data_IF_186889288081
#
_entry.id   IF_186889288081
#
_cell.length_a   1.000
_cell.length_b   1.000
_cell.length_c   1.000
_cell.angle_alpha   90.00
_cell.angle_beta   90.00
_cell.angle_gamma   90.00
#
_symmetry.space_group_name_H-M   'P 1'
#
loop_
_entity.id
_entity.type
_entity.pdbx_description
1 polymer ?
#
# COMPACT_ATOMS: atom_id res chain seq x y z
N UNK A 1 -13.77 2.28 28.69
CA UNK A 1 -12.02 2.42 28.19
C UNK A 1 -12.28 2.29 26.90
N UNK A 2 -12.10 3.88 26.25
CA UNK A 2 -12.42 3.72 24.74
C UNK A 2 -11.38 3.00 24.03
N UNK A 3 -11.27 2.16 23.40
CA UNK A 3 -10.81 1.22 22.48
C UNK A 3 -10.25 2.18 21.08
N UNK A 4 -8.92 2.66 21.34
CA UNK A 4 -8.47 3.74 20.00
C UNK A 4 -7.84 2.51 19.05
N UNK A 5 -8.94 3.11 17.92
CA UNK A 5 -8.64 2.47 16.56
C UNK A 5 -7.22 2.21 16.04
N UNK A 6 -6.90 1.22 16.19
CA UNK A 6 -5.33 0.85 15.45
C UNK A 6 -5.42 1.67 13.81
N UNK A 7 -4.64 2.27 13.40
CA UNK A 7 -4.31 2.58 12.20
C UNK A 7 -4.31 1.14 11.03
N UNK A 8 -5.20 1.11 10.25
CA UNK A 8 -5.18 0.56 8.95
C UNK A 8 -5.08 0.82 7.67
N UNK A 9 -4.37 0.41 6.55
CA UNK A 9 -4.41 0.54 5.17
C UNK A 9 -4.81 -0.81 4.64
N UNK A 10 -5.64 -0.62 4.08
CA UNK A 10 -6.15 -1.63 3.14
C UNK A 10 -6.16 -0.95 1.70
N UNK A 11 -5.77 -1.88 0.63
CA UNK A 11 -5.30 -1.87 -0.71
C UNK A 11 -6.11 -2.82 -1.40
N UNK A 12 -6.36 -2.17 -2.71
CA UNK A 12 -7.25 -3.91 -3.63
C UNK A 12 -6.37 -3.01 -4.58
N UNK A 13 -5.38 -4.07 -5.03
CA UNK A 13 -4.69 -4.67 -6.22
C UNK A 13 -4.92 -5.37 -6.83
N UNK A 14 -5.16 -5.20 -8.17
CA UNK A 14 -5.79 -5.72 -9.36
C UNK A 14 -4.55 -5.89 -10.56
N UNK A 15 -4.38 -7.37 -10.93
CA UNK A 15 -3.43 -7.30 -12.10
C UNK A 15 -4.20 -8.46 -12.91
N UNK A 16 -4.40 -8.75 -14.36
CA UNK A 16 -4.89 -9.44 -15.35
C UNK A 16 -6.27 -10.51 -14.82
N UNK A 17 -7.12 -9.22 -14.47
CA UNK A 17 -8.85 -9.93 -14.29
C UNK A 17 -8.66 -10.33 -12.30
N UNK A 18 -7.92 -10.68 -11.94
CA UNK A 18 -7.69 -10.99 -10.66
C UNK A 18 -7.37 -9.63 -9.33
N UNK A 19 -7.77 -9.44 -8.17
CA UNK A 19 -7.86 -8.82 -7.03
C UNK A 19 -7.48 -9.14 -6.05
N UNK A 20 -6.51 -9.10 -5.32
CA UNK A 20 -6.15 -8.69 -3.97
C UNK A 20 -6.41 -8.15 -3.30
N UNK A 21 -6.91 -8.17 -1.77
CA UNK A 21 -6.81 -7.47 -0.41
C UNK A 21 -6.04 -7.53 0.27
N UNK A 22 -4.89 -6.41 0.33
CA UNK A 22 -3.66 -6.49 1.07
C UNK A 22 -4.18 -5.35 2.22
N UNK A 23 -3.56 -5.75 3.38
CA UNK A 23 -3.82 -5.11 4.45
C UNK A 23 -2.30 -4.75 5.40
N UNK A 24 -1.72 -3.41 5.41
CA UNK A 24 -1.05 -2.83 6.24
C UNK A 24 -1.26 -2.04 7.56
N UNK A 25 -0.77 -3.06 9.11
CA UNK A 25 -0.37 -1.74 9.87
C UNK A 25 0.92 -1.21 10.61
N UNK A 26 0.59 0.22 11.25
CA UNK A 26 1.73 0.45 11.64
C UNK A 26 2.82 0.06 11.96
N UNK A 27 3.96 0.09 11.61
CA UNK A 27 5.28 -1.01 11.83
C UNK A 27 6.32 0.82 12.49
N UNK A 28 7.19 0.17 13.30
CA UNK A 28 8.38 0.78 13.89
C UNK A 28 9.49 0.71 12.94
N UNK A 29 9.69 -0.80 12.28
CA UNK A 29 10.83 -0.55 11.26
C UNK A 29 10.38 -1.45 9.86
N UNK A 30 10.68 0.03 8.65
CA UNK A 30 10.00 -0.61 7.71
C UNK A 30 10.77 -1.19 6.98
N UNK A 31 12.11 -1.66 7.35
CA UNK A 31 13.00 -2.76 6.29
C UNK A 31 12.57 -4.59 6.73
N UNK A 32 11.65 -4.70 7.37
CA UNK A 32 11.22 -5.97 7.87
C UNK A 32 10.21 -6.39 7.19
N UNK A 33 9.33 -5.41 6.42
CA UNK A 33 8.01 -5.54 5.56
C UNK A 33 8.25 -6.34 4.15
N UNK A 34 7.48 -7.49 4.11
CA UNK A 34 7.99 -8.45 2.84
C UNK A 34 6.87 -7.28 1.67
N UNK A 35 7.11 -8.14 0.40
CA UNK A 35 6.03 -7.63 -0.40
C UNK A 35 5.31 -8.73 -0.75
N UNK A 36 4.08 -8.16 -0.95
CA UNK A 36 3.06 -9.41 -1.48
C UNK A 36 3.24 -9.70 -3.01
N UNK A 37 3.40 -10.93 -3.53
CA UNK A 37 3.58 -11.18 -4.80
C UNK A 37 1.96 -11.25 -5.69
N UNK A 38 1.74 -10.31 -6.71
CA UNK A 38 0.46 -10.19 -7.30
C UNK A 38 0.72 -10.52 -8.82
N UNK A 39 0.52 -12.55 -8.93
CA UNK A 39 0.21 -13.30 -9.78
C UNK A 39 1.34 -13.28 -10.77
N UNK A 40 2.73 -13.40 -10.07
CA UNK A 40 4.26 -13.90 -10.15
C UNK A 40 4.51 -12.84 -11.68
N UNK A 41 4.10 -11.61 -11.50
CA UNK A 41 4.31 -10.51 -12.31
C UNK A 41 4.55 -9.13 -11.75
N UNK A 42 4.00 -9.01 -10.65
CA UNK A 42 4.69 -7.61 -9.71
C UNK A 42 4.67 -8.04 -8.39
N UNK A 43 5.44 -7.30 -7.52
CA UNK A 43 5.20 -7.01 -6.05
C UNK A 43 4.36 -6.17 -5.70
N UNK A 44 3.77 -5.98 -4.61
CA UNK A 44 3.30 -4.96 -4.08
C UNK A 44 3.80 -4.56 -2.55
N UNK A 45 4.25 -3.51 -2.13
CA UNK A 45 4.80 -3.70 -0.99
C UNK A 45 3.90 -2.70 -0.21
N UNK A 46 2.85 -2.18 0.79
CA UNK A 46 2.23 -1.28 1.21
C UNK A 46 2.94 -1.32 2.47
N UNK A 47 3.80 -0.28 2.95
CA UNK A 47 4.26 0.56 4.36
C UNK A 47 3.91 1.31 5.23
N UNK A 48 3.36 0.98 6.24
CA UNK A 48 2.90 2.18 7.07
C UNK A 48 4.07 2.32 8.31
N UNK A 49 4.47 3.71 8.57
CA UNK A 49 5.27 3.69 9.66
C UNK A 49 4.58 4.29 10.63
N UNK A 50 5.14 3.88 12.07
CA UNK A 50 3.91 4.64 12.70
C UNK A 50 3.64 3.57 14.34
N UNK A 51 2.81 4.02 15.35
CA UNK A 51 2.29 3.14 16.17
C UNK A 51 1.13 3.32 16.75
N UNK A 52 0.42 2.40 16.65
CA UNK A 52 -1.02 2.38 16.93
C UNK A 52 -2.24 3.17 16.07
N UNK A 53 -2.83 4.30 16.55
CA UNK A 53 -2.89 5.10 15.67
C UNK A 53 -2.77 6.47 14.89
N UNK A 54 -1.22 6.07 15.48
CA UNK A 54 -0.50 7.36 14.61
C UNK A 54 0.06 6.88 13.38
N UNK A 55 -0.02 7.92 12.73
CA UNK A 55 1.23 7.42 11.18
C UNK A 55 2.02 8.38 10.98
N UNK A 56 3.56 8.18 10.85
CA UNK A 56 4.53 9.06 10.38
C UNK A 56 4.05 9.12 9.33
N UNK A 57 3.91 8.59 8.27
CA UNK A 57 4.03 7.91 6.44
C UNK A 57 3.58 6.38 6.39
N UNK A 58 3.10 7.04 4.81
CA UNK A 58 3.37 5.78 4.29
C UNK A 58 3.78 5.73 3.03
N UNK A 59 4.55 4.15 2.80
CA UNK A 59 5.40 4.48 1.12
C UNK A 59 4.40 3.28 0.64
N UNK A 60 4.08 3.42 -0.99
CA UNK A 60 3.73 2.02 -1.07
C UNK A 60 4.39 1.77 -2.61
N UNK A 61 5.13 0.74 -2.60
CA UNK A 61 5.72 0.73 -3.82
C UNK A 61 5.19 -0.50 -4.70
N UNK A 62 5.57 -0.38 -5.92
CA UNK A 62 4.92 -1.42 -6.82
C UNK A 62 6.31 -2.07 -7.76
N UNK A 63 6.63 -3.18 -7.61
CA UNK A 63 7.56 -3.76 -8.37
C UNK A 63 7.16 -4.36 -9.38
N UNK A 64 7.92 -4.41 -10.75
CA UNK A 64 7.60 -5.88 -11.53
C UNK A 64 8.81 -6.79 -11.46
N UNK A 65 8.41 -8.06 -11.34
CA UNK A 65 9.05 -9.18 -11.36
C UNK A 65 9.77 -9.41 -12.70
N UNK A 66 11.28 -9.07 -12.58
CA UNK A 66 12.08 -9.92 -13.72
C UNK A 66 13.59 -9.92 -13.25
N UNK A 67 14.33 -10.54 -14.42
CA UNK A 67 15.39 -11.13 -14.03
C UNK A 67 16.60 -10.07 -14.34
N UNK A 68 18.01 -9.90 -13.44
CA UNK A 68 18.03 -10.87 -12.48
C UNK A 68 17.80 -10.40 -11.19
N UNK A 69 16.49 -9.63 -10.89
CA UNK A 69 15.86 -9.18 -9.49
C UNK A 69 14.63 -8.20 -10.46
N UNK A 70 13.64 -8.10 -9.19
CA UNK A 70 12.83 -7.19 -9.71
C UNK A 70 13.50 -5.80 -9.52
N UNK A 71 11.94 -4.79 -10.49
CA UNK A 71 12.63 -3.54 -10.76
C UNK A 71 11.58 -2.77 -10.46
N UNK A 72 12.03 -1.30 -9.45
CA UNK A 72 10.93 -0.59 -9.06
C UNK A 72 10.01 0.00 -10.20
N UNK A 73 8.76 0.06 -10.43
CA UNK A 73 7.96 0.54 -11.02
C UNK A 73 7.76 2.08 -10.82
N UNK A 74 7.17 2.05 -9.17
CA UNK A 74 6.51 3.13 -8.39
C UNK A 74 6.87 3.02 -7.17
N UNK A 75 7.33 4.47 -6.48
CA UNK A 75 7.67 4.54 -5.11
C UNK A 75 6.85 5.87 -4.53
N UNK A 76 5.51 5.73 -4.09
CA UNK A 76 4.35 6.31 -3.61
C UNK A 76 4.63 6.84 -1.82
N UNK A 77 5.02 8.38 -1.89
CA UNK A 77 5.33 8.53 -0.44
C UNK A 77 4.29 9.53 0.16
N UNK A 78 3.32 9.10 0.70
CA UNK A 78 2.07 9.95 1.28
C UNK A 78 2.78 10.56 3.18
N UNK A 79 2.70 11.73 3.30
CA UNK A 79 2.62 12.24 4.60
C UNK A 79 1.78 12.84 5.02
N UNK A 80 1.68 12.80 6.72
CA UNK A 80 0.78 14.01 7.34
C UNK A 80 0.52 15.35 7.15
N UNK A 81 -0.44 16.06 7.03
CA UNK A 81 -1.84 15.83 8.01
C UNK A 81 -2.55 14.06 7.11
N UNK A 82 -3.15 13.41 7.89
CA UNK A 82 -3.72 12.60 7.67
C UNK A 82 -5.68 12.56 7.90
N UNK A 83 -6.19 12.63 7.37
CA UNK A 83 -7.84 12.80 7.19
C UNK A 83 -8.17 11.80 8.34
N UNK A 84 -8.36 11.93 9.69
CA UNK A 84 -8.97 11.52 10.63
C UNK A 84 -10.80 11.48 10.44
N UNK A 85 -11.14 10.41 10.91
CA UNK A 85 -12.51 10.51 10.64
C UNK A 85 -13.30 8.32 11.30
N UNK A 86 -14.73 8.54 11.29
CA UNK A 86 -15.18 7.15 11.68
C UNK A 86 -15.16 6.34 10.98
N UNK A 87 -15.20 6.90 9.13
CA UNK A 87 -15.04 6.12 8.25
C UNK A 87 -13.99 6.35 7.68
N UNK A 88 -12.96 4.44 6.84
CA UNK A 88 -11.91 4.94 5.60
C UNK A 88 -12.13 6.16 4.81
N UNK A 89 -11.26 6.66 4.01
CA UNK A 89 -11.35 7.51 3.25
C UNK A 89 -9.87 6.74 1.87
N UNK A 90 -10.50 7.41 0.93
CA UNK A 90 -9.50 6.68 -0.24
C UNK A 90 -8.27 7.67 -0.25
N UNK A 91 -6.97 7.18 -0.37
CA UNK A 91 -6.16 7.35 -0.03
C UNK A 91 -5.23 8.31 -1.27
N UNK A 92 -5.34 6.93 -1.92
CA UNK A 92 -4.70 6.97 -3.73
C UNK A 92 -5.26 7.57 -4.26
N UNK A 93 -6.55 7.62 -4.64
CA UNK A 93 -7.21 6.90 -5.64
C UNK A 93 -7.25 5.91 -6.67
N UNK A 94 -7.55 5.76 -7.62
CA UNK A 94 -7.36 4.67 -8.48
C UNK A 94 -5.93 4.94 -8.93
N UNK A 95 -4.95 4.08 -9.23
CA UNK A 95 -3.69 4.50 -10.07
C UNK A 95 -3.38 3.43 -10.72
N UNK A 96 -2.84 3.73 -12.08
CA UNK A 96 -2.44 2.21 -13.03
C UNK A 96 -1.03 2.44 -13.30
N UNK A 97 -0.71 1.77 -13.36
CA UNK A 97 1.07 1.66 -13.50
C UNK A 97 0.94 0.49 -14.60
N UNK A 98 2.06 0.96 -15.55
CA UNK A 98 2.33 -0.17 -16.69
C UNK A 98 3.81 -0.30 -16.88
N UNK A 99 4.00 -1.06 -16.83
CA UNK A 99 5.48 -1.50 -17.13
C UNK A 99 5.71 -3.06 -17.43
N UNK A 100 7.11 -3.21 -18.42
CA UNK A 100 7.03 -4.19 -18.77
C UNK A 100 6.85 -4.52 -20.70
N UNK A 101 7.56 -5.90 -20.93
CA UNK A 101 6.79 -5.76 -22.06
C UNK A 101 5.16 -6.34 -22.13
N UNK A 102 4.42 -6.27 -23.46
CA UNK A 102 3.36 -5.72 -23.58
C UNK A 102 2.39 -5.01 -22.63
N UNK A 103 2.97 -3.70 -21.99
CA UNK A 103 1.87 -3.09 -21.24
C UNK A 103 1.59 -3.65 -20.52
N UNK A 104 2.22 -4.51 -19.22
CA UNK A 104 1.30 -4.98 -18.34
C UNK A 104 0.55 -3.98 -17.53
N UNK A 105 -0.51 -4.26 -17.01
CA UNK A 105 -1.28 -2.85 -16.26
C UNK A 105 -1.39 -3.73 -14.68
N UNK A 106 -0.93 -2.99 -13.79
CA UNK A 106 -0.71 -3.02 -12.36
C UNK A 106 -2.03 -2.20 -11.79
N UNK A 107 -3.23 -2.02 -11.29
CA UNK A 107 -4.22 -0.88 -10.71
C UNK A 107 -4.25 -0.86 -9.64
N UNK A 108 -4.18 -0.40 -8.70
CA UNK A 108 -4.55 -0.34 -7.03
C UNK A 108 -5.33 0.85 -6.73
N UNK A 109 -6.12 0.61 -5.33
CA UNK A 109 -6.30 1.78 -4.48
C UNK A 109 -6.52 1.42 -2.86
N UNK A 110 -5.89 2.45 -1.97
CA UNK A 110 -5.72 2.18 -0.85
C UNK A 110 -6.50 3.24 -0.14
N UNK A 111 -7.60 2.41 1.12
CA UNK A 111 -8.24 3.48 2.16
C UNK A 111 -7.18 3.39 3.50
N UNK A 112 -7.38 4.73 4.07
CA UNK A 112 -6.95 4.62 5.07
C UNK A 112 -7.97 4.99 6.56
N UNK A 113 -8.16 4.03 7.81
CA UNK A 113 -9.08 4.47 8.40
C UNK A 113 -7.74 4.11 9.86
N UNK A 114 -8.79 4.76 11.18
CA UNK A 114 -8.25 4.35 12.20
C UNK A 114 -6.94 5.73 13.01
N UNK A 115 -6.52 6.49 11.96
CA UNK A 115 -5.61 7.46 12.24
C UNK A 115 -6.11 8.83 13.34
N UNK A 116 -5.69 8.92 14.08
CA UNK A 116 -5.55 10.19 14.69
C UNK A 116 -4.71 10.93 14.33
N UNK A 117 -5.19 12.61 14.31
CA UNK A 117 -4.54 13.69 13.79
C UNK A 117 -2.89 13.41 14.34
#
# INVERSE_FOLDING_TARGET
>A
MSAHATAVLRCEVGYAGTTRQITARPVADPYGVESVDIGGRFFFKPVVVGRGSRVDYILLYAYLDQDPRPVMVQEAKYLPPFRSGKKPYLLTGEQHLYAGPVERELIYRCWLRGVTP
#
